data_IF_490631511871
#
_entry.id   IF_490631511871
#
_cell.length_a   1.000
_cell.length_b   1.000
_cell.length_c   1.000
_cell.angle_alpha   90.00
_cell.angle_beta   90.00
_cell.angle_gamma   90.00
#
_symmetry.space_group_name_H-M   'P 1'
#
loop_
_entity.id
_entity.type
_entity.pdbx_description
1 polymer ?
#
# COMPACT_ATOMS: atom_id res chain seq x y z
N UNK A 1 -41.10 -26.30 12.51
CA UNK A 1 -39.74 -25.68 12.41
C UNK A 1 -39.40 -24.66 12.88
N UNK A 2 -38.56 -24.52 13.94
CA UNK A 2 -38.04 -22.98 14.43
C UNK A 2 -36.47 -23.54 13.19
N UNK A 3 -36.38 -22.44 12.17
CA UNK A 3 -35.14 -21.98 11.65
C UNK A 3 -34.06 -21.38 12.72
N UNK A 4 -33.40 -21.83 12.87
CA UNK A 4 -32.42 -20.97 13.43
C UNK A 4 -32.00 -19.47 13.02
N UNK A 5 -32.07 -18.57 13.88
CA UNK A 5 -31.86 -17.22 13.52
C UNK A 5 -30.48 -16.77 13.38
N UNK A 6 -29.60 -17.74 13.86
CA UNK A 6 -27.92 -17.89 14.10
C UNK A 6 -27.46 -18.48 12.47
N UNK A 7 -26.79 -18.35 11.53
CA UNK A 7 -26.33 -18.99 10.48
C UNK A 7 -24.71 -18.64 10.11
N UNK A 8 -23.91 -19.35 10.27
CA UNK A 8 -21.98 -19.50 9.96
C UNK A 8 -22.32 -18.84 8.60
N UNK A 9 -21.54 -17.82 7.78
CA UNK A 9 -21.29 -16.67 7.02
C UNK A 9 -20.61 -18.05 6.49
N UNK A 10 -20.52 -17.95 4.83
CA UNK A 10 -19.65 -18.38 3.76
C UNK A 10 -18.25 -17.43 3.54
N UNK A 11 -17.26 -18.21 3.35
CA UNK A 11 -15.94 -17.28 3.29
C UNK A 11 -15.95 -16.17 2.39
N UNK A 12 -16.96 -16.22 1.61
CA UNK A 12 -16.68 -15.16 0.80
C UNK A 12 -17.50 -13.59 1.53
N UNK A 13 -18.60 -14.23 1.66
CA UNK A 13 -19.17 -13.09 2.79
C UNK A 13 -18.24 -12.74 3.85
N UNK A 14 -17.41 -13.53 5.15
CA UNK A 14 -16.70 -12.84 5.68
C UNK A 14 -15.94 -12.33 5.66
N UNK A 15 -15.19 -12.48 4.32
CA UNK A 15 -13.79 -11.73 3.41
C UNK A 15 -15.01 -10.59 3.18
N UNK A 16 -16.06 -10.41 2.71
CA UNK A 16 -16.58 -8.96 2.26
C UNK A 16 -16.38 -7.92 3.95
N UNK A 17 -17.23 -8.76 4.96
CA UNK A 17 -17.26 -8.01 5.94
C UNK A 17 -15.73 -7.75 6.42
N UNK A 18 -14.79 -8.46 6.46
CA UNK A 18 -13.21 -8.27 7.02
C UNK A 18 -12.87 -6.92 5.70
N UNK A 19 -12.98 -7.24 4.79
CA UNK A 19 -12.48 -6.21 3.90
C UNK A 19 -13.33 -4.58 4.28
N UNK A 20 -14.67 -4.59 5.12
CA UNK A 20 -15.00 -3.27 5.64
C UNK A 20 -14.59 -3.02 6.69
N UNK A 21 -13.30 -3.95 6.95
CA UNK A 21 -12.79 -3.12 8.07
C UNK A 21 -11.36 -2.59 7.47
N UNK A 22 -11.04 -3.14 6.83
CA UNK A 22 -9.36 -3.49 5.99
C UNK A 22 -9.28 -1.82 4.92
N UNK A 23 -10.76 -2.12 3.87
CA UNK A 23 -10.64 -1.58 2.81
C UNK A 23 -11.75 -0.35 2.88
N UNK A 24 -11.50 0.61 3.60
CA UNK A 24 -12.68 1.99 3.79
C UNK A 24 -13.00 2.42 2.35
N UNK A 25 -11.41 2.97 1.73
CA UNK A 25 -11.71 3.82 0.57
C UNK A 25 -10.06 3.51 -0.43
N UNK A 26 -9.86 4.20 -1.32
CA UNK A 26 -8.74 4.02 -2.31
C UNK A 26 -7.25 4.47 -1.55
N UNK A 27 -7.10 5.38 -0.42
CA UNK A 27 -6.23 5.34 0.27
C UNK A 27 -5.21 4.47 1.18
N UNK A 28 -6.56 3.62 1.74
CA UNK A 28 -6.46 2.56 2.48
C UNK A 28 -5.51 1.44 1.56
N UNK A 29 -6.01 1.34 0.07
CA UNK A 29 -5.32 0.61 -0.39
C UNK A 29 -4.42 0.89 -0.84
N UNK A 30 -3.51 2.03 -1.19
CA UNK A 30 -2.78 2.84 -1.55
C UNK A 30 -1.50 2.46 -0.14
N UNK A 31 -2.24 2.70 0.93
CA UNK A 31 -1.91 2.59 2.23
C UNK A 31 -0.53 0.81 2.29
N UNK A 32 -1.98 0.13 2.14
CA UNK A 32 -1.58 -1.62 2.61
C UNK A 32 -0.25 -1.80 1.45
N UNK A 33 -0.92 -1.72 0.25
CA UNK A 33 0.21 -1.86 -1.00
C UNK A 33 1.55 -1.47 -0.63
N UNK A 34 1.31 0.11 -0.28
CA UNK A 34 2.95 0.47 -0.68
C UNK A 34 3.51 0.35 0.92
N UNK A 35 3.31 -0.34 2.23
CA UNK A 35 3.76 -0.84 3.32
C UNK A 35 4.19 -1.90 2.58
N UNK A 36 3.44 -3.14 1.90
CA UNK A 36 3.92 -4.05 1.43
C UNK A 36 5.30 -4.31 0.93
N UNK A 37 5.37 -3.42 -0.17
CA UNK A 37 6.23 -2.83 -1.34
C UNK A 37 7.67 -2.47 -0.28
N UNK A 38 7.54 -1.72 0.84
CA UNK A 38 8.33 -1.69 1.80
C UNK A 38 8.97 -2.63 2.59
N UNK A 39 8.02 -3.49 3.05
CA UNK A 39 8.26 -4.66 4.23
C UNK A 39 9.15 -6.01 2.78
N UNK A 40 8.79 -5.86 1.41
CA UNK A 40 9.40 -6.19 0.55
C UNK A 40 10.91 -6.68 0.42
N UNK A 41 11.10 -4.84 1.18
CA UNK A 41 12.75 -4.31 0.67
C UNK A 41 12.78 -3.50 -0.42
N UNK A 42 11.79 -3.18 -1.05
CA UNK A 42 12.11 -2.19 -2.69
C UNK A 42 12.74 -1.04 -2.01
N UNK A 43 13.82 -0.47 -3.32
CA UNK A 43 14.29 0.44 -3.21
C UNK A 43 13.87 1.68 -4.09
N UNK A 44 12.44 1.22 -4.80
CA UNK A 44 11.80 1.98 -5.37
C UNK A 44 10.56 1.70 -5.97
N UNK A 45 9.68 2.89 -5.79
CA UNK A 45 7.98 2.14 -5.49
C UNK A 45 7.34 3.01 -6.28
N UNK A 46 6.48 2.78 -6.96
CA UNK A 46 5.43 3.93 -8.42
C UNK A 46 4.45 3.73 -8.11
N UNK A 47 3.65 4.28 -7.58
CA UNK A 47 2.29 4.50 -7.17
C UNK A 47 1.15 4.89 -8.61
N UNK A 48 0.45 4.31 -8.54
CA UNK A 48 -0.74 5.55 -10.29
C UNK A 48 -2.07 5.01 -10.24
N UNK A 49 -2.74 5.89 -10.00
CA UNK A 49 -3.32 6.33 -9.69
C UNK A 49 -4.68 6.74 -11.33
N UNK A 50 -5.75 6.41 -11.38
CA UNK A 50 -7.07 7.05 -12.18
C UNK A 50 -8.06 7.06 -11.62
N UNK A 51 -8.46 8.34 -11.56
CA UNK A 51 -9.80 8.85 -10.98
C UNK A 51 -9.77 8.60 -9.51
N UNK A 52 -8.99 9.09 -9.04
CA UNK A 52 -8.57 9.10 -7.51
C UNK A 52 -8.98 7.59 -6.92
N UNK A 53 -8.29 6.70 -7.84
CA UNK A 53 -8.03 5.46 -7.31
C UNK A 53 -9.65 4.69 -7.57
N UNK A 54 -10.49 5.18 -7.82
CA UNK A 54 -11.81 4.24 -8.27
C UNK A 54 -12.02 3.45 -9.05
N UNK A 55 -10.98 3.70 -10.39
CA UNK A 55 -10.99 3.24 -11.95
C UNK A 55 -9.94 2.09 -11.51
N UNK A 56 -8.80 2.96 -11.10
CA UNK A 56 -7.19 2.24 -11.01
C UNK A 56 -6.35 2.86 -9.88
N UNK A 57 -6.15 1.73 -9.39
CA UNK A 57 -4.42 1.98 -8.11
C UNK A 57 -3.70 0.95 -8.71
N UNK A 58 -2.53 1.30 -9.28
CA UNK A 58 -1.89 0.66 -9.41
C UNK A 58 -0.42 0.84 -8.55
N UNK A 59 0.17 -0.45 -8.13
CA UNK A 59 1.58 -0.16 -7.25
C UNK A 59 2.31 -0.76 -7.67
N UNK A 60 3.67 -0.32 -8.28
CA UNK A 60 5.17 -1.04 -9.13
C UNK A 60 6.01 -1.10 -8.29
N UNK A 61 7.08 -1.98 -7.70
CA UNK A 61 8.28 -1.51 -6.92
C UNK A 61 9.76 -2.96 -7.57
N UNK A 62 10.73 -2.55 -6.91
CA UNK A 62 11.35 -3.41 -7.57
C UNK A 62 11.89 -4.32 -6.41
N UNK A 63 11.06 -4.86 -5.48
CA UNK A 63 11.10 -5.97 -3.95
C UNK A 63 11.54 -6.91 -4.73
N UNK A 64 11.86 -7.96 -3.21
CA UNK A 64 12.18 -9.43 -3.23
C UNK A 64 11.12 -10.40 -4.04
N UNK A 65 10.00 -9.67 -4.64
CA UNK A 65 8.73 -10.27 -5.61
C UNK A 65 8.12 -11.43 -5.08
N UNK A 66 7.32 -12.45 -5.66
CA UNK A 66 6.72 -14.01 -4.66
C UNK A 66 6.72 -14.88 -6.42
N UNK A 67 7.33 -16.03 -5.73
CA UNK A 67 7.52 -17.35 -6.81
C UNK A 67 5.80 -17.59 -7.12
N UNK A 68 5.55 -18.98 -7.72
CA UNK A 68 4.29 -18.78 -8.19
C UNK A 68 3.69 -19.23 -6.72
N UNK A 69 3.90 -20.25 -6.03
CA UNK A 69 3.28 -20.75 -4.86
C UNK A 69 3.03 -19.36 -3.95
N UNK A 70 4.02 -18.37 -3.88
CA UNK A 70 3.75 -17.29 -2.71
C UNK A 70 2.96 -16.40 -3.43
N UNK A 71 2.62 -16.08 -4.94
CA UNK A 71 1.81 -15.37 -5.39
C UNK A 71 0.62 -16.09 -5.04
N UNK A 72 0.43 -16.98 -5.07
CA UNK A 72 -1.27 -17.81 -4.98
C UNK A 72 -1.44 -17.76 -3.78
N UNK A 73 -0.59 -18.13 -2.61
CA UNK A 73 -1.21 -17.93 -1.62
C UNK A 73 -1.05 -16.47 -0.96
N UNK A 74 -0.36 -15.45 -1.03
CA UNK A 74 -0.54 -14.20 -0.87
C UNK A 74 -1.99 -13.39 -0.59
N UNK A 75 -2.60 -13.75 -1.58
CA UNK A 75 -3.95 -13.88 -1.61
C UNK A 75 -5.25 -14.65 -0.86
N UNK A 76 -4.44 -15.42 0.20
CA UNK A 76 -5.56 -16.71 0.62
C UNK A 76 -5.62 -15.24 2.29
N UNK A 77 -6.92 -15.05 2.73
CA UNK A 77 -7.10 -14.91 4.35
C UNK A 77 -6.04 -15.59 5.31
N UNK A 78 -5.48 -14.65 5.63
CA UNK A 78 -4.12 -15.03 7.43
C UNK A 78 -3.24 -15.57 6.64
N UNK A 79 -2.76 -15.77 5.00
CA UNK A 79 -1.46 -15.67 4.66
C UNK A 79 -0.41 -14.65 5.14
N UNK A 80 0.72 -14.85 5.35
CA UNK A 80 1.62 -14.15 5.87
C UNK A 80 3.01 -14.50 6.07
N UNK A 81 4.01 -13.69 5.61
CA UNK A 81 5.48 -14.36 5.84
C UNK A 81 5.84 -13.43 7.18
N UNK A 82 5.48 -12.88 7.50
CA UNK A 82 5.90 -11.88 8.91
C UNK A 82 5.98 -12.17 10.18
N UNK A 83 5.13 -12.89 10.21
CA UNK A 83 4.56 -13.25 11.84
C UNK A 83 4.30 -14.76 11.93
N UNK A 84 5.64 -15.85 12.25
CA UNK A 84 5.21 -17.42 12.25
C UNK A 84 4.72 -17.96 13.53
N UNK A 85 4.92 -17.12 14.52
CA UNK A 85 4.91 -17.80 16.09
C UNK A 85 4.39 -16.50 16.76
N UNK A 86 3.67 -16.79 17.98
CA UNK A 86 2.95 -15.72 18.85
C UNK A 86 4.15 -14.90 19.48
N UNK A 87 5.36 -15.14 19.77
CA UNK A 87 6.23 -14.32 20.39
C UNK A 87 6.54 -13.52 18.81
N UNK A 88 6.55 -13.61 17.76
CA UNK A 88 6.98 -12.16 16.85
C UNK A 88 5.91 -10.85 16.80
N UNK A 89 4.68 -11.23 17.08
CA UNK A 89 3.77 -10.40 18.06
C UNK A 89 4.24 -9.65 19.04
N UNK A 90 5.33 -9.88 19.50
CA UNK A 90 6.11 -8.99 20.30
C UNK A 90 6.80 -8.28 19.86
N UNK A 91 7.31 -8.47 18.54
CA UNK A 91 8.58 -8.10 18.16
C UNK A 91 8.17 -7.39 16.69
N UNK A 92 7.35 -6.99 16.60
CA UNK A 92 7.34 -6.80 14.82
C UNK A 92 7.87 -5.90 14.29
N UNK A 93 8.71 -5.60 13.55
CA UNK A 93 9.41 -4.47 12.65
C UNK A 93 8.93 -4.67 11.52
N UNK A 94 7.67 -5.28 10.55
CA UNK A 94 7.18 -4.87 9.80
C UNK A 94 6.01 -3.58 9.67
N UNK A 95 5.12 -3.11 8.65
CA UNK A 95 4.46 -2.40 8.93
C UNK A 95 2.90 -3.12 8.88
N UNK A 96 3.11 -4.11 7.92
CA UNK A 96 2.12 -4.93 8.14
C UNK A 96 2.65 -6.50 8.56
N UNK A 97 1.56 -6.96 9.53
CA UNK A 97 1.45 -8.46 10.00
C UNK A 97 0.01 -9.15 9.88
N UNK A 98 -1.32 -8.71 9.65
CA UNK A 98 -2.28 -9.39 9.81
C UNK A 98 -2.57 -10.28 9.04
N UNK A 99 -2.04 -10.20 7.06
CA UNK A 99 -2.15 -10.98 6.66
C UNK A 99 -3.69 -11.25 5.71
N UNK A 100 -4.61 -10.15 5.68
CA UNK A 100 -5.76 -10.14 5.19
C UNK A 100 -5.45 -8.84 4.23
N UNK A 101 -4.77 -8.03 4.08
CA UNK A 101 -5.00 -6.63 3.50
C UNK A 101 -5.09 -7.02 1.85
N UNK A 102 -4.11 -8.04 1.24
CA UNK A 102 -4.75 -8.69 0.09
C UNK A 102 -5.51 -9.32 -0.46
N UNK A 103 -6.16 -9.76 0.14
CA UNK A 103 -7.29 -11.21 0.43
C UNK A 103 -8.84 -10.20 0.48
N UNK A 104 -8.23 -9.12 1.48
CA UNK A 104 -9.46 -7.94 1.36
C UNK A 104 -9.64 -7.39 0.55
N UNK A 105 -8.67 -6.55 -0.24
CA UNK A 105 -8.56 -5.77 -1.63
C UNK A 105 -9.21 -6.43 -2.64
N UNK A 106 -8.70 -7.55 -2.78
CA UNK A 106 -9.16 -8.67 -3.80
C UNK A 106 -10.63 -9.27 -3.77
N UNK A 107 -11.33 -9.20 -2.61
CA UNK A 107 -12.75 -9.44 -2.55
C UNK A 107 -13.68 -8.42 -2.90
N UNK A 108 -12.99 -7.39 -3.06
CA UNK A 108 -14.12 -6.09 -3.66
C UNK A 108 -13.58 -5.10 -4.44
N UNK A 109 -13.10 -5.95 -5.39
CA UNK A 109 -12.20 -5.01 -6.71
C UNK A 109 -11.83 -6.38 -7.95
N UNK A 110 -11.13 -5.78 -8.75
CA UNK A 110 -10.66 -6.74 -9.79
C UNK A 110 -9.31 -6.26 -9.54
N UNK A 111 -8.13 -7.38 -9.28
CA UNK A 111 -7.16 -7.51 -8.90
C UNK A 111 -6.23 -7.83 -10.01
N UNK A 112 -5.29 -7.68 -10.82
CA UNK A 112 -3.86 -8.20 -11.61
C UNK A 112 -2.67 -8.10 -10.44
N UNK A 113 -1.91 -9.49 -10.11
CA UNK A 113 -0.92 -9.15 -9.90
C UNK A 113 -0.09 -9.62 -10.76
N UNK A 114 1.55 -9.23 -10.29
CA UNK A 114 2.37 -9.93 -11.51
C UNK A 114 3.71 -9.86 -10.59
N UNK A 115 4.51 -10.85 -10.09
CA UNK A 115 5.61 -10.82 -9.53
C UNK A 115 6.91 -11.69 -10.17
N UNK A 116 7.99 -11.10 -10.08
CA UNK A 116 9.26 -12.07 -10.48
C UNK A 116 9.99 -11.79 -9.14
N UNK A 117 10.78 -12.62 -8.46
CA UNK A 117 11.57 -13.04 -7.17
C UNK A 117 13.43 -12.79 -8.04
N UNK A 118 14.27 -12.25 -7.84
CA UNK A 118 15.66 -12.30 -8.49
C UNK A 118 16.04 -13.39 -9.10
N UNK A 119 16.01 -14.78 -8.24
CA UNK A 119 16.67 -15.76 -8.64
C UNK A 119 15.79 -16.32 -9.72
N UNK A 120 14.68 -15.66 -10.20
CA UNK A 120 13.65 -16.28 -11.51
C UNK A 120 14.38 -15.74 -12.94
N UNK A 121 14.34 -16.47 -13.83
CA UNK A 121 14.42 -15.69 -15.13
C UNK A 121 12.79 -15.36 -15.61
N UNK A 122 11.69 -15.58 -15.00
CA UNK A 122 10.28 -15.99 -15.85
C UNK A 122 9.16 -15.04 -14.34
N UNK A 123 8.55 -14.30 -14.56
CA UNK A 123 7.88 -13.68 -13.99
C UNK A 123 6.41 -14.64 -14.00
N UNK A 124 5.61 -14.39 -12.87
CA UNK A 124 4.30 -15.24 -12.50
C UNK A 124 3.34 -13.97 -12.12
N UNK A 125 1.95 -14.29 -12.95
CA UNK A 125 0.73 -13.58 -12.76
C UNK A 125 -1.12 -14.41 -12.17
N UNK A 126 -1.36 -13.68 -11.53
CA UNK A 126 -2.46 -13.84 -10.83
C UNK A 126 -3.51 -12.79 -10.92
N UNK A 127 -4.65 -13.21 -11.84
CA UNK A 127 -5.99 -12.48 -11.69
C UNK A 127 -7.06 -12.52 -11.00
N UNK A 128 -8.06 -12.19 -10.08
CA UNK A 128 -8.92 -12.08 -9.04
C UNK A 128 -9.74 -11.11 -9.37
N UNK A 129 -11.30 -11.41 -9.54
CA UNK A 129 -11.82 -10.70 -9.62
C UNK A 129 -13.58 -11.30 -8.67
N UNK A 130 -13.25 -9.63 -7.39
CA UNK A 130 -14.20 -10.13 -6.32
C UNK A 130 -14.04 -11.68 -5.36
N UNK A 131 -12.64 -11.91 -5.26
CA UNK A 131 -12.39 -12.60 -4.82
C UNK A 131 -12.48 -14.56 -5.64
N UNK A 132 -12.87 -14.23 -7.04
CA UNK A 132 -12.55 -15.31 -7.82
C UNK A 132 -11.57 -15.74 -8.34
N UNK A 133 -10.30 -16.46 -8.09
CA UNK A 133 -8.82 -16.49 -8.69
C UNK A 133 -8.97 -17.27 -9.81
N UNK A 134 -8.18 -16.74 -10.67
CA UNK A 134 -7.64 -17.55 -11.56
C UNK A 134 -6.55 -18.14 -11.42
N UNK A 135 -6.08 -19.60 -12.15
CA UNK A 135 -4.83 -20.19 -11.84
C UNK A 135 -3.35 -19.35 -12.44
N UNK A 136 -2.69 -19.35 -11.13
CA UNK A 136 -1.36 -18.66 -11.33
C UNK A 136 -0.43 -19.06 -12.55
N UNK A 137 -0.15 -18.04 -13.91
CA UNK A 137 0.22 -18.59 -15.23
C UNK A 137 1.74 -17.71 -15.27
N UNK A 138 2.45 -18.24 -16.03
CA UNK A 138 3.61 -17.46 -16.32
C UNK A 138 3.44 -16.41 -17.17
N UNK A 139 4.15 -15.45 -17.18
CA UNK A 139 3.73 -13.89 -17.81
C UNK A 139 5.24 -13.13 -18.00
N UNK A 140 5.49 -11.90 -18.54
CA UNK A 140 6.19 -11.06 -18.33
C UNK A 140 6.62 -10.61 -17.03
N UNK A 141 7.62 -9.52 -17.05
CA UNK A 141 7.94 -8.49 -15.77
C UNK A 141 8.97 -8.54 -15.00
N UNK A 142 9.42 -7.79 -14.36
CA UNK A 142 10.18 -7.04 -13.85
C UNK A 142 10.28 -7.59 -12.34
N UNK A 143 11.75 -8.02 -12.17
CA UNK A 143 12.06 -8.13 -10.33
C UNK A 143 11.24 -7.24 -9.69
N UNK A 144 10.16 -7.89 -8.37
CA UNK A 144 9.93 -7.13 -7.37
C UNK A 144 8.02 -7.25 -7.93
N UNK A 145 7.21 -6.50 -7.44
CA UNK A 145 6.11 -7.04 -7.52
C UNK A 145 5.18 -5.76 -8.36
N UNK A 146 4.23 -5.75 -9.34
CA UNK A 146 3.04 -5.14 -9.66
C UNK A 146 1.83 -5.57 -9.21
N UNK A 147 1.26 -4.88 -8.78
CA UNK A 147 -0.48 -5.07 -8.18
C UNK A 147 -1.24 -4.02 -8.49
N UNK A 148 -2.23 -4.37 -9.61
CA UNK A 148 -3.57 -3.54 -10.37
C UNK A 148 -4.42 -3.76 -9.95
N UNK A 149 -5.45 -2.75 -8.82
CA UNK A 149 -6.31 -2.72 -8.35
C UNK A 149 -7.45 -2.18 -9.05
N UNK A 150 -8.43 -2.68 -9.72
CA UNK A 150 -9.15 -2.22 -10.79
C UNK A 150 -10.80 -1.73 -9.95
N UNK A 151 -11.38 -1.07 -10.47
CA UNK A 151 -12.82 -0.87 -10.11
C UNK A 151 -13.27 -1.39 -8.92
N UNK A 152 -12.54 -0.33 -7.94
CA UNK A 152 -12.69 -0.60 -6.34
C UNK A 152 -14.34 -0.12 -6.38
N UNK A 153 -14.94 -1.65 -5.51
CA UNK A 153 -16.60 -1.73 -4.85
C UNK A 153 -17.05 -1.80 -5.93
N UNK A 154 -16.70 -2.04 -7.21
CA UNK A 154 -17.97 -2.65 -8.13
C UNK A 154 -18.99 -3.20 -8.45
N UNK A 155 -18.59 -4.49 -7.33
CA UNK A 155 -20.25 -5.48 -7.48
C UNK A 155 -20.26 -5.24 -5.74
N UNK A 156 -19.67 -4.13 -5.12
CA UNK A 156 -20.61 -3.28 -4.12
C UNK A 156 -21.05 -2.47 -3.89
N UNK A 157 -22.80 -2.11 -4.41
CA UNK A 157 -22.74 -0.23 -4.51
C UNK A 157 -23.22 0.26 -3.54
N UNK A 158 -23.34 -0.45 -2.23
CA UNK A 158 -23.37 0.53 -0.85
C UNK A 158 -22.38 0.88 -0.89
N UNK A 159 -21.35 0.21 -1.04
CA UNK A 159 -19.91 0.90 -0.17
C UNK A 159 -19.37 1.97 -1.31
N UNK A 160 -19.85 1.41 -2.61
CA UNK A 160 -19.37 2.72 -3.92
C UNK A 160 -20.09 3.48 -3.68
N UNK A 161 -20.89 3.80 -3.47
CA UNK A 161 -21.50 5.23 -2.94
C UNK A 161 -21.21 6.16 -1.81
N UNK A 162 -20.02 5.58 -0.82
CA UNK A 162 -19.67 5.78 -0.10
C UNK A 162 -18.69 6.92 -0.45
N UNK A 163 -17.79 6.49 -1.19
CA UNK A 163 -16.68 6.72 -2.35
C UNK A 163 -16.86 8.28 -2.36
N UNK A 164 -16.42 9.29 -2.47
CA UNK A 164 -16.20 10.85 -2.52
C UNK A 164 -15.54 11.15 -3.81
N UNK A 165 -15.71 12.00 -4.31
CA UNK A 165 -15.27 13.16 -5.46
C UNK A 165 -13.82 12.34 -5.97
N UNK A 166 -13.65 12.17 -7.09
CA UNK A 166 -12.25 11.54 -7.39
C UNK A 166 -11.11 12.61 -6.90
N UNK A 167 -11.33 13.88 -7.15
CA UNK A 167 -10.62 14.83 -6.25
C UNK A 167 -10.50 14.58 -4.44
N UNK A 168 -11.51 14.25 -3.82
CA UNK A 168 -11.53 13.90 -2.81
C UNK A 168 -10.84 13.01 -2.10
N UNK A 169 -10.47 12.32 -3.27
CA UNK A 169 -10.32 10.53 -2.44
C UNK A 169 -8.79 10.75 -2.88
N UNK A 170 -8.62 11.52 -4.21
CA UNK A 170 -7.13 12.00 -4.82
C UNK A 170 -6.47 12.72 -3.31
N UNK A 171 -6.90 13.42 -2.71
CA UNK A 171 -6.59 14.77 -1.71
C UNK A 171 -6.00 13.45 -0.30
N UNK A 172 -6.93 12.57 0.23
CA UNK A 172 -6.68 11.28 1.04
C UNK A 172 -5.23 10.56 0.31
N UNK A 173 -5.22 9.91 -0.95
CA UNK A 173 -4.07 9.39 -0.96
C UNK A 173 -3.08 10.46 -0.79
N UNK A 174 -3.16 11.70 -1.66
CA UNK A 174 -1.91 12.65 -1.66
C UNK A 174 -0.91 12.59 0.21
N UNK A 175 -2.35 12.28 0.50
CA UNK A 175 -2.10 12.58 2.48
C UNK A 175 -1.39 11.82 2.92
N UNK A 176 -2.18 10.68 2.13
CA UNK A 176 -1.41 9.14 3.13
C UNK A 176 -0.04 8.74 2.76
N UNK A 177 -0.04 9.07 1.32
CA UNK A 177 1.59 8.76 0.40
C UNK A 177 2.66 9.89 1.19
N UNK A 178 2.50 11.00 1.50
CA UNK A 178 3.23 12.09 2.28
C UNK A 178 3.14 11.15 3.38
N UNK A 179 2.69 10.84 4.06
CA UNK A 179 2.83 10.37 5.89
C UNK A 179 3.62 8.99 5.38
N UNK A 180 3.28 8.31 4.09
CA UNK A 180 4.50 7.40 4.28
C UNK A 180 5.88 7.41 3.46
N UNK A 181 5.68 8.47 2.72
CA UNK A 181 7.30 9.07 1.71
C UNK A 181 8.20 9.60 3.06
N UNK A 182 7.46 10.57 4.11
CA UNK A 182 7.97 10.74 5.09
C UNK A 182 9.70 10.53 5.75
N UNK A 183 9.12 9.68 6.71
CA UNK A 183 10.24 8.86 7.38
C UNK A 183 11.54 7.89 5.96
N UNK A 184 10.69 7.67 5.18
CA UNK A 184 11.65 6.61 3.83
C UNK A 184 12.41 7.55 2.82
N UNK A 185 13.59 7.71 3.92
CA UNK A 185 14.81 8.73 2.83
C UNK A 185 15.92 8.09 1.98
N UNK A 186 15.56 6.55 2.30
CA UNK A 186 16.18 5.90 1.50
C UNK A 186 15.01 5.31 0.35
N UNK A 187 14.68 5.99 0.02
CA UNK A 187 13.22 5.31 -1.05
C UNK A 187 13.36 5.99 -2.43
N UNK A 188 13.51 5.66 -3.71
CA UNK A 188 12.79 6.69 -4.55
C UNK A 188 11.28 6.17 -4.67
N UNK A 189 10.79 7.25 -4.85
CA UNK A 189 8.91 7.34 -4.77
C UNK A 189 8.05 7.88 -5.68
N UNK A 190 7.14 7.73 -6.86
CA UNK A 190 6.37 7.97 -7.57
C UNK A 190 4.88 8.42 -7.02
N UNK A 191 4.14 9.25 -7.06
CA UNK A 191 3.33 9.31 -7.29
C UNK A 191 2.43 9.99 -8.38
N UNK A 192 1.93 9.30 -9.32
CA UNK A 192 1.78 9.75 -10.81
C UNK A 192 -0.35 9.32 -10.92
N UNK A 193 -0.62 10.55 -11.58
CA UNK A 193 -1.98 10.55 -11.70
C UNK A 193 -2.89 11.12 -12.75
N UNK A 194 -3.74 10.14 -13.33
CA UNK A 194 -3.94 10.75 -14.64
C UNK A 194 -3.36 10.37 -15.97
N UNK A 195 -1.93 10.34 -15.37
CA UNK A 195 -0.93 10.31 -16.87
C UNK A 195 0.06 11.34 -15.96
N UNK A 196 0.22 12.17 -14.72
CA UNK A 196 0.37 13.38 -14.56
C UNK A 196 1.45 12.97 -13.13
N UNK A 197 2.87 13.56 -13.23
CA UNK A 197 3.66 13.37 -11.89
C UNK A 197 3.03 13.94 -11.04
N UNK A 198 2.44 13.70 -9.80
CA UNK A 198 2.29 14.53 -8.46
C UNK A 198 3.07 14.84 -7.61
N UNK A 199 4.26 13.58 -7.39
CA UNK A 199 5.35 13.51 -6.54
C UNK A 199 6.50 12.73 -7.58
N UNK A 200 7.84 12.82 -7.69
CA UNK A 200 8.72 12.24 -7.86
C UNK A 200 9.81 12.63 -6.37
N UNK A 201 9.96 11.73 -5.68
CA UNK A 201 10.83 12.05 -4.92
C UNK A 201 11.95 10.95 -4.35
N UNK A 202 13.18 11.67 -4.98
CA UNK A 202 14.67 10.93 -4.69
C UNK A 202 15.24 10.24 -3.57
N UNK A 203 15.27 9.20 -3.30
CA UNK A 203 16.56 8.92 -2.19
C UNK A 203 16.89 10.21 -1.74
N UNK A 204 17.38 10.35 0.11
CA UNK A 204 17.64 11.64 0.36
C UNK A 204 18.31 11.25 1.82
N UNK A 205 19.61 12.06 2.11
CA UNK A 205 20.13 11.92 2.70
C UNK A 205 19.81 12.32 4.63
N UNK A 206 18.89 13.16 4.39
CA UNK A 206 18.23 14.11 5.39
C UNK A 206 16.56 14.29 5.57
N UNK A 207 16.08 14.36 6.06
CA UNK A 207 14.55 14.54 6.78
C UNK A 207 14.30 15.55 5.96
N UNK A 208 14.78 16.49 6.32
CA UNK A 208 15.12 18.23 5.52
C UNK A 208 15.19 17.80 4.05
N UNK A 209 15.78 17.00 3.36
CA UNK A 209 16.00 16.83 1.95
C UNK A 209 14.53 16.53 1.71
N UNK A 210 13.86 15.44 2.52
CA UNK A 210 12.77 14.26 2.30
C UNK A 210 11.73 15.32 2.65
N UNK A 211 11.38 16.59 3.23
CA UNK A 211 10.35 17.09 3.64
C UNK A 211 10.16 18.72 1.99
N UNK A 212 11.69 18.70 1.86
CA UNK A 212 11.81 19.93 0.74
C UNK A 212 11.36 19.29 -0.50
N UNK A 213 11.14 17.78 -0.85
CA UNK A 213 10.50 17.32 -1.67
C UNK A 213 9.15 16.80 -1.81
N UNK A 214 8.57 17.20 -0.40
CA UNK A 214 7.08 16.74 -0.19
C UNK A 214 6.48 18.30 -0.39
N UNK A 215 6.78 19.24 0.30
CA UNK A 215 6.25 20.28 0.55
C UNK A 215 7.48 21.56 0.00
N UNK A 216 7.73 21.58 -1.37
CA UNK A 216 8.62 22.90 -1.79
C UNK A 216 8.65 23.91 -1.25
N UNK A 217 7.25 24.03 -0.76
CA UNK A 217 6.82 25.63 -0.05
C UNK A 217 8.06 25.75 1.04
N UNK A 218 7.82 25.10 2.00
CA UNK A 218 9.03 25.39 2.55
C UNK A 218 10.08 24.80 2.39
N UNK A 219 10.77 24.64 1.56
CA UNK A 219 12.00 24.81 1.19
C UNK A 219 12.29 25.82 0.62
N UNK A 220 11.41 26.93 0.24
CA UNK A 220 11.64 28.14 -0.68
C UNK A 220 12.29 28.97 0.25
N UNK A 221 12.17 28.90 1.60
CA UNK A 221 13.27 29.58 2.25
C UNK A 221 14.78 29.72 2.33
N UNK A 222 15.37 30.43 2.68
CA UNK A 222 17.25 30.43 2.88
C UNK A 222 17.69 29.23 3.82
N UNK A 223 16.66 28.31 3.97
CA UNK A 223 17.24 26.97 4.33
C UNK A 223 17.66 26.93 6.04
N UNK A 224 17.29 28.07 6.24
CA UNK A 224 17.98 28.42 7.96
C UNK A 224 16.44 28.20 8.70
N UNK A 225 15.03 28.28 7.91
CA UNK A 225 13.94 28.13 8.58
C UNK A 225 13.45 27.26 9.23
N UNK A 226 13.56 26.22 8.99
CA UNK A 226 14.00 24.44 9.78
C UNK A 226 14.58 23.96 9.82
N UNK A 227 14.33 23.81 11.73
CA UNK A 227 15.51 23.74 12.59
C UNK A 227 15.24 21.88 12.90
N UNK A 228 16.53 20.76 12.51
CA UNK A 228 16.43 19.51 12.53
C UNK A 228 16.73 19.24 14.36
N UNK A 229 16.08 18.67 15.05
CA UNK A 229 16.29 18.21 16.51
C UNK A 229 15.69 16.91 16.67
N UNK A 230 16.75 16.37 17.22
CA UNK A 230 16.93 14.67 17.92
C UNK A 230 17.17 14.62 19.24
N UNK A 231 16.51 13.62 19.88
CA UNK A 231 16.55 13.29 21.21
C UNK A 231 15.95 12.01 21.16
N UNK A 232 16.92 11.32 22.25
CA UNK A 232 17.08 10.08 22.81
C UNK A 232 16.39 9.62 24.34
N UNK A 233 15.82 9.12 24.69
CA UNK A 233 15.33 8.91 26.17
C UNK A 233 14.50 7.68 26.10
N UNK A 234 15.03 6.83 26.85
CA UNK A 234 14.71 5.65 27.78
C UNK A 234 13.75 4.74 25.94
N UNK A 235 15.29 4.45 25.75
CA UNK A 235 14.92 3.79 24.39
C UNK A 235 14.05 4.53 23.25
N UNK A 236 13.78 5.59 22.94
CA UNK A 236 12.52 6.02 22.45
C UNK A 236 13.47 7.42 21.81
N UNK A 237 13.75 6.77 20.36
CA UNK A 237 14.03 8.16 19.57
C UNK A 237 13.15 9.19 18.93
N UNK A 238 13.36 10.10 19.33
CA UNK A 238 12.36 11.09 18.63
C UNK A 238 13.25 12.27 17.40
N UNK A 239 13.21 12.27 16.26
CA UNK A 239 13.53 13.24 15.29
C UNK A 239 12.41 13.77 15.16
N UNK A 240 12.27 15.16 14.71
CA UNK A 240 11.72 16.34 14.55
C UNK A 240 12.64 17.35 13.58
N UNK A 241 11.36 18.05 12.73
CA UNK A 241 12.07 19.75 11.91
C UNK A 241 10.87 19.95 12.56
N UNK A 242 11.40 21.20 13.15
CA UNK A 242 10.31 22.21 13.51
C UNK A 242 10.62 23.99 12.83
N UNK A 243 9.59 24.19 12.28
CA UNK A 243 9.51 25.95 11.35
C UNK A 243 9.59 26.63 12.32
N UNK A 244 10.59 28.01 11.95
CA UNK A 244 10.81 29.14 12.78
C UNK A 244 9.12 29.48 12.76
N UNK A 245 8.98 30.21 14.11
CA UNK A 245 7.89 31.54 13.92
C UNK A 245 7.52 32.44 12.56
N UNK A 246 6.69 32.00 11.57
CA UNK A 246 6.68 33.00 10.47
C UNK A 246 6.37 32.35 9.50
N UNK A 247 6.70 30.67 9.33
CA UNK A 247 6.43 29.95 8.02
C UNK A 247 4.85 29.29 8.07
#
# INVERSE_FOLDING_TARGET
TLMSRIIVLDRNMVNLIAAGEVVERPASVVKELVENSIDAGATSITVTIEDGGRKLIAISDNGNGMDANDLETAFEPHATSKVKEADDLNRIATLGFRGEALASIASVSQVRAVSRTPDSDQAHCIEIDCGEKSPVAPCSGDVGTTIQVRDLFYKTPARRKFLRTANTELGHITEQFARIALPQGNLDLALIHNGRDLYRLSKTESLKQRVGQLFPMLASGTGDDLIETETHEKGIRIRALLGLPGL
#
